data_IF_072044973486
#
_entry.id   IF_072044973486
#
_cell.length_a   1.000
_cell.length_b   1.000
_cell.length_c   1.000
_cell.angle_alpha   90.00
_cell.angle_beta   90.00
_cell.angle_gamma   90.00
#
_symmetry.space_group_name_H-M   'P 1'
#
loop_
_entity.id
_entity.type
_entity.pdbx_description
1 polymer ?
#
# COMPACT_ATOMS: atom_id res chain seq x y z
N UNK A 1 -0.63 60.29 -34.51
CA UNK A 1 -0.10 60.88 -33.35
C UNK A 1 -0.97 60.77 -32.41
N UNK A 2 -1.07 59.46 -31.76
CA UNK A 2 0.32 58.56 -30.71
C UNK A 2 0.24 58.99 -29.61
N UNK A 3 0.55 58.42 -28.41
CA UNK A 3 0.07 56.60 -28.23
C UNK A 3 -0.58 56.18 -27.07
N UNK A 4 -1.16 55.66 -26.64
CA UNK A 4 -1.85 55.23 -25.31
C UNK A 4 -1.12 54.02 -24.60
N UNK A 5 -0.28 54.36 -23.54
CA UNK A 5 0.31 53.11 -23.03
C UNK A 5 -0.15 52.44 -22.49
N UNK A 6 -0.15 51.00 -22.68
CA UNK A 6 -0.85 49.43 -22.27
C UNK A 6 0.32 49.69 -20.62
N UNK A 7 0.06 49.43 -19.88
CA UNK A 7 0.10 49.07 -19.07
C UNK A 7 0.67 47.79 -18.42
N UNK A 8 1.84 47.14 -17.76
CA UNK A 8 2.26 45.95 -17.65
C UNK A 8 0.92 44.92 -16.90
N UNK A 9 0.44 43.76 -17.23
CA UNK A 9 0.23 43.19 -16.23
C UNK A 9 0.94 42.49 -15.42
N UNK A 10 0.44 42.62 -14.04
CA UNK A 10 1.37 42.28 -12.67
C UNK A 10 1.35 40.72 -12.81
N UNK A 11 1.85 39.97 -12.94
CA UNK A 11 1.92 38.35 -12.54
C UNK A 11 1.55 37.88 -11.01
N UNK A 12 0.56 37.15 -10.93
CA UNK A 12 -0.04 36.35 -9.28
C UNK A 12 1.05 35.82 -9.32
N UNK A 13 1.65 36.55 -8.35
CA UNK A 13 2.38 35.54 -7.05
C UNK A 13 1.55 34.72 -6.43
N UNK A 14 1.45 33.46 -6.49
CA UNK A 14 0.58 32.53 -5.54
C UNK A 14 1.30 32.73 -3.95
N UNK A 15 0.28 32.14 -2.61
CA UNK A 15 0.47 32.36 -1.57
C UNK A 15 1.77 31.18 -1.45
N UNK A 16 2.76 31.67 -0.89
CA UNK A 16 3.94 30.69 -0.21
C UNK A 16 2.90 30.18 1.17
N UNK A 17 3.14 28.45 0.72
CA UNK A 17 2.52 27.67 2.21
C UNK A 17 3.30 27.61 3.15
N UNK A 18 2.91 28.63 3.91
CA UNK A 18 3.35 28.62 5.49
C UNK A 18 3.45 27.69 6.05
N UNK A 19 4.97 27.26 6.42
CA UNK A 19 5.17 26.79 7.33
C UNK A 19 4.54 26.55 8.97
N UNK A 20 3.03 25.60 9.27
CA UNK A 20 2.81 25.72 10.36
C UNK A 20 3.39 24.67 10.94
N UNK A 21 3.44 25.52 11.87
CA UNK A 21 4.58 24.81 13.63
C UNK A 21 3.62 23.08 13.60
N UNK A 22 4.16 22.18 13.03
CA UNK A 22 4.08 20.85 13.61
C UNK A 22 4.92 20.46 14.86
N UNK A 23 4.90 21.41 15.47
CA UNK A 23 4.70 21.23 17.25
C UNK A 23 3.97 20.43 18.21
N UNK A 24 4.79 18.91 18.13
CA UNK A 24 4.77 17.64 18.86
C UNK A 24 3.62 16.73 19.18
N UNK A 25 3.69 16.06 17.82
CA UNK A 25 3.66 14.69 17.84
C UNK A 25 5.45 13.96 18.54
N UNK A 26 5.40 13.08 19.31
CA UNK A 26 6.68 12.49 19.29
C UNK A 26 7.23 12.12 18.46
N UNK A 27 8.57 12.66 17.91
CA UNK A 27 9.26 12.29 17.19
C UNK A 27 9.04 10.66 17.51
N UNK A 28 8.74 10.16 16.02
CA UNK A 28 9.24 8.46 16.16
C UNK A 28 10.67 8.62 15.75
N UNK A 29 11.85 8.05 16.90
CA UNK A 29 13.02 8.24 16.44
C UNK A 29 13.49 6.97 15.69
N UNK A 30 13.07 8.16 14.10
CA UNK A 30 13.60 7.07 12.78
C UNK A 30 14.89 7.07 12.27
N UNK A 31 16.16 7.18 13.48
CA UNK A 31 17.33 6.84 13.36
C UNK A 31 17.19 5.27 13.99
N UNK A 32 16.80 5.04 14.19
CA UNK A 32 17.11 3.71 14.60
C UNK A 32 17.05 2.47 13.38
N UNK A 33 18.20 2.42 13.20
CA UNK A 33 18.69 1.92 11.94
C UNK A 33 18.47 0.56 11.68
N UNK A 34 18.69 -0.75 10.43
CA UNK A 34 18.39 -2.03 10.21
C UNK A 34 19.33 -2.72 11.21
N UNK A 35 20.82 -2.29 12.26
CA UNK A 35 21.03 -2.46 13.36
C UNK A 35 20.50 -2.57 14.85
N UNK A 36 19.19 -1.67 14.96
CA UNK A 36 18.34 -1.81 16.05
C UNK A 36 17.07 -2.51 16.17
N UNK A 37 17.14 -3.51 14.76
CA UNK A 37 16.15 -4.39 14.61
C UNK A 37 17.16 -6.16 14.56
N UNK A 38 18.37 -5.81 14.79
CA UNK A 38 19.53 -6.97 14.67
C UNK A 38 19.30 -7.69 16.11
N UNK A 39 18.74 -6.55 17.55
CA UNK A 39 19.09 -7.02 18.79
C UNK A 39 17.42 -7.66 19.08
N UNK A 40 17.46 -8.82 18.99
CA UNK A 40 16.72 -9.36 19.68
C UNK A 40 15.40 -10.58 19.51
N UNK A 41 15.55 -10.57 18.24
CA UNK A 41 14.51 -11.12 17.05
C UNK A 41 14.26 -12.96 17.53
N UNK A 42 15.60 -13.21 17.93
CA UNK A 42 16.03 -14.22 18.25
C UNK A 42 15.54 -15.39 19.13
N UNK A 43 14.46 -14.89 20.09
CA UNK A 43 13.70 -15.21 21.26
C UNK A 43 11.93 -15.52 20.77
N UNK A 44 11.74 -14.78 19.94
CA UNK A 44 10.18 -14.21 19.54
C UNK A 44 9.94 -15.94 18.93
N UNK A 45 8.84 -16.81 18.94
CA UNK A 45 8.23 -17.39 18.13
C UNK A 45 8.80 -18.69 17.83
N UNK A 46 10.04 -18.44 18.83
CA UNK A 46 10.99 -20.20 18.88
C UNK A 46 9.98 -20.86 19.44
N UNK A 47 8.86 -20.50 20.58
CA UNK A 47 8.36 -22.17 21.34
C UNK A 47 6.61 -21.49 21.34
N UNK A 48 5.84 -21.92 21.63
CA UNK A 48 4.61 -21.71 22.06
C UNK A 48 4.47 -20.91 22.97
N UNK A 49 5.19 -20.86 23.86
CA UNK A 49 5.11 -19.90 25.50
C UNK A 49 5.49 -18.81 25.52
N UNK A 50 5.97 -18.03 24.19
CA UNK A 50 7.08 -16.52 23.27
C UNK A 50 6.51 -16.77 21.93
N UNK A 51 5.59 -16.73 21.68
CA UNK A 51 5.02 -16.45 20.27
C UNK A 51 5.10 -15.30 20.17
N UNK A 52 5.20 -14.97 18.28
CA UNK A 52 5.40 -13.81 17.65
C UNK A 52 3.97 -13.02 17.97
N UNK A 53 3.84 -11.92 18.22
CA UNK A 53 2.88 -11.05 18.48
C UNK A 53 2.03 -10.47 17.71
N UNK A 54 0.90 -10.65 17.10
CA UNK A 54 0.51 -9.99 15.48
C UNK A 54 -1.14 -9.63 15.99
N UNK A 55 -1.42 -8.67 14.86
CA UNK A 55 -2.71 -8.52 14.93
C UNK A 55 -4.02 -9.08 13.65
N UNK A 56 -4.06 -10.01 14.01
CA UNK A 56 -4.56 -11.00 12.70
C UNK A 56 -4.06 -11.79 11.71
N UNK A 57 -5.24 -12.39 10.59
CA UNK A 57 -4.05 -13.56 9.96
C UNK A 57 -3.40 -12.43 9.29
N UNK A 58 -4.29 -11.55 8.38
CA UNK A 58 -3.20 -10.67 7.13
C UNK A 58 -1.57 -10.28 7.86
N UNK A 59 -1.54 -9.81 9.40
CA UNK A 59 -0.27 -8.93 9.64
C UNK A 59 0.07 -10.30 10.00
N UNK A 60 -0.30 -11.22 10.36
CA UNK A 60 0.72 -12.92 10.59
C UNK A 60 1.77 -13.18 9.32
N UNK A 61 0.62 -13.50 8.33
CA UNK A 61 1.39 -13.54 6.99
C UNK A 61 2.22 -12.18 6.36
N UNK A 62 2.49 -11.27 7.07
CA UNK A 62 3.34 -10.28 6.47
C UNK A 62 4.22 -10.34 7.16
N UNK A 63 3.99 -10.44 8.38
CA UNK A 63 5.40 -11.08 9.46
C UNK A 63 5.99 -12.04 9.06
N UNK A 64 5.74 -12.86 8.75
CA UNK A 64 6.33 -14.04 8.13
C UNK A 64 6.83 -14.26 6.73
N UNK A 65 6.19 -12.96 5.89
CA UNK A 65 7.09 -12.93 4.93
C UNK A 65 8.33 -11.62 4.74
N UNK A 66 8.25 -10.86 5.74
CA UNK A 66 8.94 -9.34 5.58
C UNK A 66 10.15 -9.63 7.24
N UNK A 67 9.25 -10.45 7.95
CA UNK A 67 10.32 -10.66 9.15
C UNK A 67 10.55 -11.89 9.86
N UNK A 68 10.28 -13.34 9.15
CA UNK A 68 11.14 -14.51 9.40
C UNK A 68 12.20 -14.34 9.14
N UNK A 69 13.36 -14.70 9.26
CA UNK A 69 14.73 -15.17 9.21
C UNK A 69 15.25 -16.46 9.55
N UNK A 70 16.11 -17.11 8.76
CA UNK A 70 16.77 -18.33 8.66
C UNK A 70 17.85 -17.78 9.77
N UNK A 71 18.99 -18.68 10.35
CA UNK A 71 20.11 -18.60 11.00
C UNK A 71 21.52 -17.65 10.24
N UNK A 72 21.00 -17.61 8.83
CA UNK A 72 22.07 -16.91 8.10
C UNK A 72 21.34 -15.26 7.57
N UNK A 73 20.62 -15.19 8.29
CA UNK A 73 19.65 -13.69 8.28
C UNK A 73 19.28 -13.48 6.55
N UNK A 74 18.94 -14.29 6.08
CA UNK A 74 17.70 -14.26 4.93
C UNK A 74 16.45 -14.55 4.98
N UNK A 75 15.92 -13.76 4.57
CA UNK A 75 14.37 -14.39 4.62
C UNK A 75 14.06 -15.14 3.71
N UNK A 76 13.40 -16.18 3.87
CA UNK A 76 13.41 -17.59 2.35
C UNK A 76 12.04 -16.69 1.42
N UNK A 77 11.22 -16.18 1.85
CA UNK A 77 10.30 -15.74 0.95
C UNK A 77 10.32 -14.16 0.60
N UNK A 78 11.06 -13.36 1.24
CA UNK A 78 11.66 -12.16 0.36
C UNK A 78 10.37 -11.59 0.38
N UNK A 79 9.48 -11.26 0.96
CA UNK A 79 8.17 -10.62 0.91
C UNK A 79 7.02 -11.62 0.31
N UNK A 80 7.13 -12.47 -0.28
CA UNK A 80 6.06 -13.34 -0.44
C UNK A 80 5.34 -13.76 0.43
N UNK A 81 3.87 -13.15 0.34
CA UNK A 81 2.89 -13.36 0.79
C UNK A 81 2.25 -13.95 1.14
N UNK A 82 2.24 -15.17 -0.31
CA UNK A 82 1.60 -16.25 -0.94
C UNK A 82 2.46 -17.74 -0.44
N UNK A 83 3.59 -17.50 -0.59
CA UNK A 83 4.60 -18.22 -0.12
C UNK A 83 4.28 -18.38 1.54
N UNK A 84 4.56 -17.31 2.07
CA UNK A 84 4.31 -17.10 3.75
C UNK A 84 2.61 -17.68 4.32
N UNK A 85 1.69 -17.69 3.49
CA UNK A 85 0.45 -18.11 4.09
C UNK A 85 0.94 -19.69 4.10
N UNK A 86 0.92 -20.03 2.66
CA UNK A 86 1.30 -21.58 2.37
C UNK A 86 2.44 -22.36 3.60
N UNK A 87 3.26 -21.81 4.14
CA UNK A 87 4.01 -22.28 5.32
C UNK A 87 2.91 -22.24 6.26
N UNK A 88 1.64 -22.45 6.55
CA UNK A 88 1.07 -22.15 7.98
C UNK A 88 0.76 -23.87 7.97
N UNK A 89 1.28 -24.41 9.09
CA UNK A 89 0.90 -25.42 9.26
C UNK A 89 -0.47 -26.24 9.74
N UNK A 90 -0.88 -24.44 10.58
CA UNK A 90 -1.93 -24.98 11.74
C UNK A 90 -1.92 -24.12 13.00
N UNK A 91 -2.54 -24.50 13.79
CA UNK A 91 -2.86 -24.38 14.91
C UNK A 91 -2.18 -25.43 16.25
N UNK A 92 -1.44 -25.17 16.93
CA UNK A 92 -1.29 -25.72 18.22
C UNK A 92 -1.49 -25.90 19.41
N UNK A 93 -3.03 -24.89 19.51
CA UNK A 93 -3.55 -25.03 20.36
C UNK A 93 -3.33 -23.81 21.46
N UNK A 94 -3.65 -23.70 22.97
CA UNK A 94 -3.82 -22.06 23.29
C UNK A 94 -2.01 -22.24 24.33
N UNK A 95 -1.30 -20.78 23.87
CA UNK A 95 -0.48 -20.67 24.33
C UNK A 95 -0.34 -19.87 25.89
N UNK A 96 0.77 -19.51 26.41
CA UNK A 96 1.06 -18.62 27.69
C UNK A 96 -0.30 -17.74 28.01
N UNK A 97 -0.64 -17.13 27.14
CA UNK A 97 -1.67 -15.71 27.09
C UNK A 97 -3.40 -16.80 27.27
N UNK A 98 -3.20 -18.29 26.64
CA UNK A 98 -4.64 -18.61 26.45
C UNK A 98 -5.09 -18.18 24.99
N UNK A 99 -4.34 -17.56 24.32
CA UNK A 99 -4.62 -17.20 23.12
C UNK A 99 -4.09 -18.41 22.07
N UNK A 100 -4.73 -18.65 20.66
CA UNK A 100 -4.73 -20.03 19.91
C UNK A 100 -3.46 -20.04 19.18
N UNK A 101 -2.63 -20.38 19.26
CA UNK A 101 -1.09 -20.26 18.21
C UNK A 101 -1.22 -20.64 17.27
N UNK A 102 -0.74 -20.43 16.25
CA UNK A 102 -0.15 -20.50 14.53
C UNK A 102 1.35 -21.23 15.03
N UNK A 103 1.54 -22.26 14.20
CA UNK A 103 2.66 -22.77 13.79
C UNK A 103 2.85 -22.27 12.25
N UNK A 104 4.15 -22.06 12.29
CA UNK A 104 4.35 -21.67 11.00
C UNK A 104 5.53 -22.66 10.30
N UNK A 105 6.06 -23.49 9.25
CA UNK A 105 7.29 -24.04 8.63
C UNK A 105 7.59 -23.58 7.51
N UNK A 106 8.90 -22.26 7.97
CA UNK A 106 9.83 -21.84 6.79
C UNK A 106 11.26 -22.28 6.16
N UNK A 107 11.16 -22.60 5.27
CA UNK A 107 12.03 -23.37 4.40
C UNK A 107 13.45 -22.70 4.63
N UNK A 108 14.17 -22.94 5.96
CA UNK A 108 15.61 -22.51 5.82
C UNK A 108 16.73 -23.13 5.18
N UNK A 109 17.67 -22.92 4.60
CA UNK A 109 19.04 -23.71 4.49
C UNK A 109 19.49 -24.48 5.30
N UNK A 110 19.44 -24.03 6.38
CA UNK A 110 19.95 -24.90 7.85
C UNK A 110 18.73 -26.40 8.44
N UNK A 111 17.61 -26.12 7.15
CA UNK A 111 16.51 -27.33 7.88
C UNK A 111 15.01 -26.04 7.95
N UNK A 112 14.07 -27.06 7.94
CA UNK A 112 12.73 -26.29 8.08
C UNK A 112 12.77 -25.59 9.73
N UNK A 113 12.46 -23.97 9.66
CA UNK A 113 12.68 -23.78 10.87
C UNK A 113 10.66 -23.44 11.63
N UNK A 114 10.55 -23.61 12.38
CA UNK A 114 9.57 -23.30 13.22
C UNK A 114 8.94 -22.19 14.17
N UNK A 115 8.24 -21.37 13.34
CA UNK A 115 8.03 -20.20 13.94
C UNK A 115 6.24 -19.98 15.23
N UNK A 116 6.40 -19.90 16.02
CA UNK A 116 4.63 -19.80 16.72
C UNK A 116 4.34 -18.46 16.66
N UNK A 117 3.14 -18.50 15.98
CA UNK A 117 2.75 -17.15 15.90
C UNK A 117 0.80 -16.77 17.00
N UNK A 118 1.09 -15.58 17.75
CA UNK A 118 -0.11 -15.46 18.36
C UNK A 118 -0.98 -14.44 17.46
N UNK A 119 -1.86 -14.36 16.82
CA UNK A 119 -2.77 -13.89 16.15
C UNK A 119 -3.74 -12.53 16.50
N UNK A 120 -3.66 -12.97 17.95
CA UNK A 120 -4.68 -12.23 18.63
C UNK A 120 -4.23 -11.37 20.09
N UNK A 121 -3.10 -11.59 20.04
CA UNK A 121 -1.76 -10.34 20.64
C UNK A 121 -1.74 -8.96 19.85
N UNK A 122 -2.91 -8.30 19.85
CA UNK A 122 -2.82 -7.16 18.99
C UNK A 122 -2.16 -5.94 19.78
N UNK A 123 -2.23 -5.79 21.34
CA UNK A 123 -1.72 -5.09 21.93
C UNK A 123 0.02 -5.34 22.06
N UNK A 124 0.82 -6.24 21.59
CA UNK A 124 2.23 -6.29 21.26
C UNK A 124 2.63 -6.61 20.33
N UNK A 125 1.32 -6.55 19.16
CA UNK A 125 1.89 -6.21 17.95
C UNK A 125 2.45 -5.48 17.51
N UNK A 126 4.17 -5.06 17.11
CA UNK A 126 4.65 -4.35 16.19
C UNK A 126 4.56 -4.33 14.47
N UNK A 127 4.12 -3.00 14.08
CA UNK A 127 4.79 -3.16 12.73
C UNK A 127 5.59 -3.83 12.18
N UNK A 128 5.36 -4.46 10.95
CA UNK A 128 6.36 -5.33 10.34
C UNK A 128 7.53 -4.36 8.97
N UNK A 129 8.21 -4.98 9.16
CA UNK A 129 8.80 -4.52 8.29
C UNK A 129 8.57 -3.46 6.72
N UNK A 130 7.78 -4.30 6.40
CA UNK A 130 6.98 -4.29 5.13
C UNK A 130 6.22 -3.01 4.97
N UNK A 131 5.42 -3.20 6.62
CA UNK A 131 4.44 -2.05 7.22
C UNK A 131 4.97 -0.44 7.01
N UNK A 132 6.34 -0.78 7.89
CA UNK A 132 7.28 0.81 7.82
C UNK A 132 7.93 1.08 6.89
N UNK A 133 8.03 0.07 5.83
CA UNK A 133 8.87 0.70 4.00
C UNK A 133 7.20 1.06 4.09
N UNK A 134 6.31 0.68 3.71
CA UNK A 134 4.51 1.19 2.84
C UNK A 134 4.51 2.73 3.46
N UNK A 135 4.76 2.37 5.00
CA UNK A 135 4.41 4.02 5.20
C UNK A 135 5.50 5.19 4.94
N UNK A 136 6.83 4.86 4.95
CA UNK A 136 7.81 5.64 4.91
C UNK A 136 7.42 6.29 3.60
N UNK A 137 7.25 5.09 2.31
CA UNK A 137 7.32 5.61 1.44
C UNK A 137 5.83 6.59 0.65
N UNK A 138 4.77 5.76 1.21
CA UNK A 138 3.61 6.59 1.48
C UNK A 138 3.58 8.33 2.03
N UNK A 139 4.66 7.97 3.10
CA UNK A 139 4.94 9.56 4.02
C UNK A 139 5.16 10.46 3.09
N UNK A 140 5.91 10.15 2.14
CA UNK A 140 6.91 10.54 0.85
C UNK A 140 5.86 11.25 -0.35
N UNK A 141 4.53 10.56 -0.69
CA UNK A 141 4.05 10.46 -1.49
C UNK A 141 3.28 11.58 -1.02
N UNK A 142 2.53 11.95 0.07
CA UNK A 142 2.00 12.98 0.88
C UNK A 142 2.90 13.98 0.73
N UNK A 143 3.66 14.08 1.14
CA UNK A 143 4.80 15.38 0.85
C UNK A 143 4.76 15.63 -0.46
N UNK A 144 4.69 15.12 -1.06
CA UNK A 144 5.12 15.67 -3.15
C UNK A 144 6.00 14.87 -3.64
N UNK A 145 7.16 14.00 -2.86
CA UNK A 145 8.08 13.24 -3.02
C UNK A 145 7.69 11.62 -3.70
N UNK A 146 7.11 11.77 -4.99
CA UNK A 146 6.42 10.89 -5.94
C UNK A 146 7.82 9.71 -6.43
N UNK A 147 8.42 10.22 -6.48
CA UNK A 147 9.39 9.24 -7.11
C UNK A 147 10.33 7.79 -6.54
N UNK A 148 10.54 7.90 -5.25
CA UNK A 148 10.77 6.98 -4.25
C UNK A 148 9.45 5.56 -4.64
N UNK A 149 8.70 5.72 -4.06
CA UNK A 149 7.65 5.07 -4.01
C UNK A 149 6.92 4.26 -5.46
N UNK A 150 7.18 5.91 -7.03
CA UNK A 150 7.22 4.98 -8.24
C UNK A 150 8.18 4.19 -8.55
N UNK A 151 9.36 4.16 -8.06
CA UNK A 151 10.73 3.27 -8.40
C UNK A 151 10.66 1.88 -7.60
N UNK A 152 10.04 2.50 -6.56
CA UNK A 152 9.86 1.07 -5.46
C UNK A 152 8.42 -0.01 -6.37
N UNK A 153 7.55 0.78 -6.58
CA UNK A 153 6.77 0.03 -7.22
C UNK A 153 7.20 -0.96 -8.79
N UNK A 154 7.50 -0.12 -9.27
CA UNK A 154 8.31 -0.60 -10.30
C UNK A 154 9.20 -2.11 -10.18
N UNK A 155 9.85 -2.09 -9.11
CA UNK A 155 10.80 -3.28 -8.68
C UNK A 155 10.02 -4.06 -8.13
N UNK A 156 9.09 -4.09 -7.56
CA UNK A 156 7.79 -4.80 -6.91
C UNK A 156 7.06 -5.86 -8.19
N UNK A 157 6.68 -5.02 -9.36
CA UNK A 157 5.93 -5.25 -10.55
C UNK A 157 6.88 -6.00 -10.97
N UNK A 158 8.21 -5.83 -11.30
CA UNK A 158 9.28 -6.86 -12.06
C UNK A 158 9.13 -8.04 -11.56
N UNK A 159 9.64 -7.64 -9.93
CA UNK A 159 9.03 -8.99 -9.42
C UNK A 159 8.07 -9.91 -9.41
N UNK A 160 7.16 -9.65 -9.29
CA UNK A 160 6.01 -9.77 -9.24
C UNK A 160 5.29 -10.90 -10.97
N UNK A 161 6.36 -10.07 -12.31
CA UNK A 161 6.23 -10.75 -13.58
C UNK A 161 7.12 -11.58 -13.45
N UNK A 162 8.08 -11.80 -12.81
CA UNK A 162 9.42 -12.60 -13.01
C UNK A 162 9.44 -13.63 -12.34
N UNK A 163 9.13 -13.83 -10.98
CA UNK A 163 8.59 -14.75 -9.90
C UNK A 163 7.29 -15.23 -9.66
N UNK A 164 6.42 -14.47 -9.85
CA UNK A 164 4.93 -14.24 -9.19
C UNK A 164 5.04 -13.74 -7.87
N UNK A 165 5.97 -13.67 -7.11
CA UNK A 165 5.14 -12.98 -5.69
C UNK A 165 4.63 -12.08 -5.50
N UNK A 166 4.14 -11.94 -4.68
CA UNK A 166 2.90 -10.77 -3.96
C UNK A 166 3.27 -10.68 -2.88
N UNK A 167 3.90 -9.45 -2.60
CA UNK A 167 4.07 -8.86 -1.64
C UNK A 167 2.85 -7.88 -1.06
N UNK A 168 3.12 -7.09 0.11
CA UNK A 168 2.43 -6.17 0.80
C UNK A 168 2.90 -5.04 0.28
N UNK A 169 3.75 -4.81 0.10
CA UNK A 169 4.06 -3.45 -0.88
C UNK A 169 3.44 -3.06 -2.16
N UNK A 170 3.31 -4.36 -2.67
CA UNK A 170 2.76 -4.54 -3.97
C UNK A 170 1.18 -4.40 -4.16
N UNK A 171 0.68 -4.87 -2.89
CA UNK A 171 -0.71 -4.21 -2.61
C UNK A 171 -1.21 -2.67 -2.61
N UNK A 172 0.21 -1.99 -1.78
CA UNK A 172 0.05 -0.58 -1.85
C UNK A 172 0.18 0.33 -3.08
N UNK A 173 1.46 -0.28 -3.75
CA UNK A 173 1.29 -0.11 -5.08
C UNK A 173 0.10 -0.20 -5.98
N UNK A 174 -0.52 -1.34 -5.71
CA UNK A 174 -1.75 -1.56 -6.85
C UNK A 174 -2.69 -0.14 -6.70
N UNK A 175 -3.06 0.04 -5.93
CA UNK A 175 -4.15 1.54 -5.65
C UNK A 175 -3.64 2.79 -5.69
N UNK A 176 -2.37 2.83 -4.96
CA UNK A 176 -1.59 4.63 -4.91
C UNK A 176 -0.71 4.83 -6.10
N UNK A 177 -0.38 3.70 -6.67
CA UNK A 177 0.35 4.15 -8.04
C UNK A 177 -0.13 4.99 -9.30
N UNK A 178 -1.15 4.86 -9.95
CA UNK A 178 -2.00 5.78 -10.61
C UNK A 178 -2.08 7.35 -10.45
N UNK A 179 -2.25 7.06 -9.11
CA UNK A 179 -2.31 8.63 -8.26
C UNK A 179 -0.85 9.08 -7.91
N UNK A 180 0.06 8.43 -7.55
CA UNK A 180 1.27 9.32 -7.56
C UNK A 180 1.74 9.22 -8.94
N UNK A 181 1.81 8.95 -9.64
CA UNK A 181 2.80 8.85 -11.31
C UNK A 181 1.58 10.47 -12.00
N UNK A 182 0.28 10.65 -11.72
CA UNK A 182 -0.68 11.21 -11.88
C UNK A 182 -0.18 12.53 -11.41
N UNK A 183 0.04 12.74 -9.96
CA UNK A 183 0.48 13.57 -9.32
C UNK A 183 2.19 14.67 -9.94
N UNK A 184 2.76 13.27 -9.59
CA UNK A 184 4.15 13.50 -10.64
C UNK A 184 4.09 14.17 -12.22
N UNK A 185 2.95 14.38 -12.36
CA UNK A 185 1.89 14.67 -14.23
C UNK A 185 2.71 13.84 -15.03
N UNK A 186 2.79 12.71 -14.70
CA UNK A 186 2.92 10.72 -15.67
C UNK A 186 1.21 10.44 -16.08
N UNK A 187 0.29 11.43 -16.02
CA UNK A 187 -1.14 10.84 -16.37
C UNK A 187 -1.45 9.81 -17.66
N UNK A 188 0.03 9.31 -18.33
CA UNK A 188 -0.05 8.00 -19.60
C UNK A 188 0.53 7.12 -18.95
N UNK A 189 1.79 7.00 -18.26
CA UNK A 189 1.97 6.01 -17.31
C UNK A 189 1.01 5.75 -16.39
N UNK A 190 0.16 6.43 -15.52
CA UNK A 190 -0.87 6.11 -14.89
C UNK A 190 -1.87 5.13 -15.36
N UNK A 191 -2.46 5.50 -16.11
CA UNK A 191 -3.40 4.80 -17.11
C UNK A 191 -2.55 3.46 -17.95
N UNK A 192 -1.62 3.77 -18.12
CA UNK A 192 -0.43 2.53 -18.10
C UNK A 192 -0.46 1.26 -17.25
N UNK A 193 -0.70 1.96 -16.23
CA UNK A 193 -0.30 1.19 -14.77
C UNK A 193 -2.04 0.25 -14.70
N UNK A 194 -2.96 1.72 -14.51
CA UNK A 194 -4.19 1.08 -14.58
C UNK A 194 -5.13 -0.10 -15.45
N UNK A 195 -4.21 -0.23 -17.02
CA UNK A 195 -4.63 -1.41 -18.19
C UNK A 195 -3.77 -2.42 -17.63
N UNK A 196 -3.17 -2.41 -16.78
CA UNK A 196 -2.21 -3.71 -16.36
C UNK A 196 -3.19 -4.22 -15.27
N UNK A 197 -3.77 -3.60 -14.06
CA UNK A 197 -4.15 -3.87 -13.22
C UNK A 197 -5.64 -3.99 -12.89
N UNK A 198 -6.46 -3.05 -13.33
CA UNK A 198 -8.20 -2.94 -13.60
C UNK A 198 -8.70 -4.56 -15.01
N UNK A 199 -7.30 -5.04 -15.78
CA UNK A 199 -7.95 -6.02 -16.54
C UNK A 199 -7.85 -7.76 -15.99
N UNK A 200 -7.57 -7.28 -14.33
CA UNK A 200 -7.16 -8.41 -13.75
C UNK A 200 -8.02 -9.87 -13.82
N UNK A 201 -7.21 -10.92 -14.31
CA UNK A 201 -7.96 -12.47 -14.20
C UNK A 201 -9.09 -12.61 -14.95
N UNK A 202 -9.03 -13.01 -16.70
CA UNK A 202 -9.99 -13.73 -17.13
C UNK A 202 -11.54 -12.92 -16.96
N UNK A 203 -11.96 -11.77 -17.70
CA UNK A 203 -12.98 -11.45 -17.93
C UNK A 203 -14.07 -12.64 -17.94
N UNK A 204 -14.88 -13.23 -16.91
CA UNK A 204 -16.13 -13.94 -16.77
C UNK A 204 -17.51 -13.19 -16.94
N UNK A 205 -17.24 -11.81 -16.66
CA UNK A 205 -18.78 -11.15 -16.91
C UNK A 205 -18.61 -10.60 -18.26
N UNK A 206 -19.56 -9.64 -18.58
CA UNK A 206 -20.07 -9.74 -20.07
C UNK A 206 -19.23 -8.18 -19.73
N UNK A 207 -18.53 -7.04 -20.56
CA UNK A 207 -18.13 -6.07 -20.36
C UNK A 207 -18.55 -4.67 -20.04
N UNK A 208 -18.13 -4.29 -18.94
CA UNK A 208 -19.22 -3.13 -18.17
C UNK A 208 -19.99 -3.77 -16.44
N UNK A 209 -19.75 -4.78 -16.19
CA UNK A 209 -20.67 -5.11 -15.09
C UNK A 209 -19.64 -5.99 -14.04
N UNK A 210 -18.04 -5.56 -13.91
CA UNK A 210 -17.59 -6.45 -12.98
C UNK A 210 -17.09 -5.61 -11.35
N UNK A 211 -17.84 -6.17 -10.30
CA UNK A 211 -17.76 -5.31 -9.41
C UNK A 211 -16.29 -5.41 -9.12
N UNK A 212 -15.38 -5.90 -9.05
CA UNK A 212 -14.16 -6.05 -8.85
C UNK A 212 -13.48 -5.15 -9.39
N UNK A 213 -13.69 -4.54 -10.87
CA UNK A 213 -13.43 -3.37 -11.75
C UNK A 213 -13.55 -2.29 -11.23
N UNK A 214 -14.98 -2.01 -10.53
CA UNK A 214 -15.42 -1.24 -9.87
C UNK A 214 -14.60 -0.72 -8.44
N UNK A 215 -14.91 -1.81 -7.54
CA UNK A 215 -14.19 -1.49 -6.33
C UNK A 215 -12.69 -0.81 -6.51
N UNK A 216 -11.77 -1.48 -7.52
CA UNK A 216 -10.39 -1.48 -7.79
C UNK A 216 -10.08 0.17 -8.52
N UNK A 217 -11.02 0.26 -9.33
CA UNK A 217 -11.37 1.96 -9.87
C UNK A 217 -12.30 2.77 -9.03
N UNK A 218 -12.88 2.51 -7.98
CA UNK A 218 -13.07 3.52 -6.88
C UNK A 218 -12.22 3.79 -5.78
N UNK A 219 -11.02 2.65 -5.56
CA UNK A 219 -9.90 3.07 -4.48
C UNK A 219 -8.90 4.07 -5.37
N UNK A 220 -8.27 3.38 -6.79
CA UNK A 220 -7.96 4.83 -7.69
C UNK A 220 -8.27 6.10 -7.45
N UNK A 221 -9.03 6.13 -7.15
CA UNK A 221 -9.88 7.70 -7.81
C UNK A 221 -10.09 8.79 -6.15
N UNK A 222 -10.51 7.57 -4.75
CA UNK A 222 -10.57 7.96 -3.84
C UNK A 222 -8.99 8.23 -3.27
N UNK A 223 -8.08 7.78 -3.61
CA UNK A 223 -6.84 8.14 -3.28
C UNK A 223 -5.83 9.21 -4.51
N UNK A 224 -6.66 9.01 -5.39
CA UNK A 224 -6.27 10.19 -6.41
C UNK A 224 -6.41 11.38 -5.69
N UNK A 225 -8.15 11.60 -5.07
CA UNK A 225 -8.67 12.65 -4.90
C UNK A 225 -7.88 12.95 -3.38
N UNK A 226 -7.46 12.22 -2.83
CA UNK A 226 -7.20 12.64 -1.38
C UNK A 226 -5.32 13.43 -1.39
N UNK A 227 -4.64 12.80 -3.02
CA UNK A 227 -3.58 13.10 -3.18
C UNK A 227 -3.58 15.10 -3.73
N UNK A 228 -4.73 15.10 -4.73
CA UNK A 228 -5.09 16.13 -5.06
C UNK A 228 -5.39 17.57 -4.73
N UNK A 229 -6.38 17.30 -3.81
CA UNK A 229 -6.90 18.01 -2.66
C UNK A 229 -6.75 18.26 -1.41
N UNK A 230 -6.86 19.69 -0.84
CA UNK A 230 -6.74 20.26 0.39
C UNK A 230 -7.82 19.44 1.21
N UNK A 231 -7.58 18.97 2.24
CA UNK A 231 -8.84 18.84 3.52
C UNK A 231 -9.87 19.45 3.67
N UNK A 232 -9.98 20.63 3.09
CA UNK A 232 -10.72 21.67 3.21
C UNK A 232 -11.49 21.74 1.82
N UNK A 233 -11.57 20.99 1.07
CA UNK A 233 -12.11 21.57 -0.94
C UNK A 233 -13.07 20.78 -0.96
N UNK A 234 -13.94 22.01 -0.97
CA UNK A 234 -15.49 22.14 -1.42
C UNK A 234 -15.59 20.51 -2.33
N UNK A 235 -17.02 20.56 -1.78
CA UNK A 235 -17.91 18.94 -2.22
C UNK A 235 -17.52 19.46 -3.67
N UNK A 236 -18.17 20.41 -4.17
CA UNK A 236 -18.05 21.02 -6.00
C UNK A 236 -16.96 21.20 -6.44
N UNK A 237 -15.56 21.22 -5.54
CA UNK A 237 -14.24 20.97 -6.15
C UNK A 237 -14.11 19.05 -6.14
N UNK A 238 -14.32 18.86 -5.10
CA UNK A 238 -14.30 16.87 -4.73
C UNK A 238 -15.02 16.41 -6.05
N UNK A 239 -16.59 16.61 -6.67
CA UNK A 239 -16.99 16.21 -7.60
C UNK A 239 -16.24 16.62 -8.99
N UNK A 240 -16.14 17.72 -9.12
CA UNK A 240 -15.09 18.29 -10.26
C UNK A 240 -13.61 17.12 -10.63
N UNK A 241 -13.29 17.26 -9.90
CA UNK A 241 -11.77 16.55 -9.88
C UNK A 241 -12.47 14.94 -10.25
N UNK A 242 -13.14 14.55 -9.27
CA UNK A 242 -13.65 13.02 -8.99
C UNK A 242 -14.09 12.67 -10.86
N UNK A 243 -15.14 13.84 -11.55
CA UNK A 243 -15.32 13.83 -12.79
C UNK A 243 -14.45 13.39 -14.15
N UNK A 244 -13.49 14.63 -13.76
CA UNK A 244 -11.88 14.46 -14.76
C UNK A 244 -11.18 13.27 -14.47
N UNK A 245 -11.17 12.62 -13.01
CA UNK A 245 -10.59 11.38 -13.11
C UNK A 245 -11.02 9.88 -13.52
N UNK A 246 -12.55 10.27 -13.20
CA UNK A 246 -13.45 8.84 -14.21
C UNK A 246 -13.36 9.01 -15.33
N UNK A 247 -13.62 10.23 -16.14
CA UNK A 247 -13.06 10.46 -17.87
C UNK A 247 -12.10 10.01 -17.82
N UNK A 248 -11.12 10.19 -17.27
CA UNK A 248 -9.33 10.14 -17.93
C UNK A 248 -9.31 8.14 -17.26
N UNK A 249 -9.93 7.58 -16.21
CA UNK A 249 -9.76 6.14 -15.73
C UNK A 249 -10.24 5.43 -16.17
N UNK A 250 -11.39 5.70 -15.97
CA UNK A 250 -12.86 4.30 -16.45
C UNK A 250 -12.66 4.07 -17.75
N UNK A 251 -12.45 4.70 -19.01
CA UNK A 251 -11.31 4.26 -20.30
C UNK A 251 -9.94 2.91 -20.24
N UNK A 252 -9.34 3.18 -18.99
CA UNK A 252 -8.30 3.03 -19.23
C UNK A 252 -8.27 1.58 -18.16
N UNK A 253 -9.80 1.44 -17.83
CA UNK A 253 -10.36 -0.10 -16.35
C UNK A 253 -11.03 -0.66 -17.64
N UNK A 254 -11.35 -0.71 -18.69
CA UNK A 254 -12.54 -1.18 -19.30
C UNK A 254 -13.56 -1.09 -18.57
N UNK A 255 -14.69 0.25 -17.73
CA UNK A 255 -15.28 0.87 -16.78
C UNK A 255 -16.30 1.60 -18.17
N UNK A 256 -17.30 0.75 -18.10
CA UNK A 256 -18.43 2.06 -18.50
C UNK A 256 -18.47 2.60 -17.17
N UNK A 257 -18.87 4.29 -17.85
CA UNK A 257 -19.04 5.14 -16.78
C UNK A 257 -19.81 5.30 -15.89
N UNK A 258 -21.43 4.99 -16.68
CA UNK A 258 -22.75 5.04 -16.19
C UNK A 258 -23.11 3.60 -15.55
N UNK A 259 -22.74 2.79 -15.46
CA UNK A 259 -22.89 1.78 -14.66
C UNK A 259 -21.63 1.90 -13.71
N UNK A 260 -20.48 2.18 -13.36
CA UNK A 260 -19.68 2.11 -12.34
C UNK A 260 -20.60 3.70 -11.70
N UNK A 261 -20.94 4.65 -11.84
CA UNK A 261 -21.91 5.72 -11.24
C UNK A 261 -22.96 5.42 -10.94
N UNK A 262 -23.39 4.21 -11.01
CA UNK A 262 -24.76 3.37 -10.67
C UNK A 262 -24.49 2.04 -9.35
N UNK A 263 -23.78 1.96 -9.79
CA UNK A 263 -22.73 0.75 -8.65
C UNK A 263 -22.70 1.57 -7.30
N UNK A 264 -21.97 2.92 -7.65
CA UNK A 264 -21.74 3.74 -6.64
C UNK A 264 -22.91 4.04 -5.50
N UNK A 265 -23.55 4.64 -6.39
CA UNK A 265 -24.76 5.58 -6.06
C UNK A 265 -25.80 4.02 -4.89
N UNK A 266 -25.78 2.71 -5.85
CA UNK A 266 -26.74 1.80 -5.38
C UNK A 266 -25.87 1.12 -3.87
N UNK A 267 -25.22 1.76 -3.09
CA UNK A 267 -24.45 1.67 -1.75
C UNK A 267 -23.59 -0.11 -2.07
N UNK A 268 -22.41 0.35 -1.36
CA UNK A 268 -21.18 -0.54 -1.30
C UNK A 268 -21.95 -1.51 -0.71
N UNK A 269 -22.83 -2.74 -1.45
CA UNK A 269 -23.23 -3.92 -0.80
C UNK A 269 -22.60 -4.60 -0.24
#
# INVERSE_FOLDING_TARGET
KGGEATAPAQAATGPSRGSSDAAALPAFDVSAGAADLAGGSDVLGSSKDLPVPTCGASHSYEWIASDARCADGRNPFQGDLRAAMASRAGNVGPGASGHIIDLYEIPCPEGAKRIYVDMYDCENAAPTRAEVEIQRLMAGVVDGDHEPFIRRCREEESARASTGRVSALLKACVSAMPAALDAAGDRDGAKAWLREWCAGAEVTAEPGEDPKRFVYLDNVIESSLSLALDVDASAQAIEAKRAELLGAYAPACDVDRAAFEKWRAGGKG
#
